data_IF_311527174871
#
_entry.id   IF_311527174871
#
_cell.length_a   1.000
_cell.length_b   1.000
_cell.length_c   1.000
_cell.angle_alpha   90.00
_cell.angle_beta   90.00
_cell.angle_gamma   90.00
#
_symmetry.space_group_name_H-M   'P 1'
#
loop_
_entity.id
_entity.type
_entity.pdbx_description
1 polymer ?
#
# COMPACT_ATOMS: atom_id res chain seq x y z
N UNK A 1 13.28 14.69 -8.60
CA UNK A 1 14.11 15.50 -9.67
C UNK A 1 15.43 16.38 -8.90
N UNK A 2 16.23 16.34 -7.98
CA UNK A 2 17.38 16.80 -7.48
C UNK A 2 17.86 15.29 -7.39
N UNK A 3 17.07 14.24 -6.70
CA UNK A 3 18.27 13.17 -5.56
C UNK A 3 18.34 12.49 -7.69
N UNK A 4 17.73 12.76 -8.33
CA UNK A 4 17.87 11.75 -9.39
C UNK A 4 18.76 12.22 -10.44
N UNK A 5 19.27 13.45 -10.13
CA UNK A 5 20.04 14.16 -10.52
C UNK A 5 21.82 13.66 -10.43
N UNK A 6 22.00 13.39 -9.23
CA UNK A 6 22.85 13.33 -8.21
C UNK A 6 23.22 11.92 -8.89
N UNK A 7 22.25 10.67 -8.60
CA UNK A 7 22.32 9.36 -8.86
C UNK A 7 22.30 8.85 -10.53
N UNK A 8 23.15 10.62 -11.25
CA UNK A 8 22.69 9.77 -12.40
C UNK A 8 21.46 8.88 -13.30
N UNK A 9 20.51 8.59 -12.45
CA UNK A 9 19.71 7.47 -12.97
C UNK A 9 18.07 8.15 -13.58
N UNK A 10 18.54 8.12 -14.72
CA UNK A 10 17.56 9.00 -15.87
C UNK A 10 16.20 8.50 -15.04
N UNK A 11 15.23 9.23 -14.21
CA UNK A 11 14.19 9.03 -14.01
C UNK A 11 12.88 8.73 -14.91
N UNK A 12 13.21 9.16 -16.32
CA UNK A 12 12.19 8.84 -16.52
C UNK A 12 12.17 8.33 -17.75
N UNK A 13 13.31 7.28 -17.61
CA UNK A 13 13.73 5.76 -18.11
C UNK A 13 12.83 4.81 -17.84
N UNK A 14 11.85 4.92 -16.51
CA UNK A 14 11.15 4.04 -16.33
C UNK A 14 9.50 4.55 -15.58
N UNK A 15 9.48 5.78 -16.30
CA UNK A 15 7.81 6.25 -16.96
C UNK A 15 7.23 5.89 -15.75
N UNK A 16 7.35 6.13 -14.51
CA UNK A 16 6.41 5.98 -13.12
C UNK A 16 5.30 5.97 -13.19
N UNK A 17 4.81 7.69 -13.86
CA UNK A 17 4.29 8.48 -13.84
C UNK A 17 2.61 8.47 -14.96
N UNK A 18 3.43 7.48 -15.76
CA UNK A 18 2.58 6.79 -16.99
C UNK A 18 2.34 5.62 -16.31
N UNK A 19 2.67 4.92 -15.36
CA UNK A 19 2.29 3.65 -14.51
C UNK A 19 1.37 4.07 -13.61
N UNK A 20 1.42 4.97 -13.14
CA UNK A 20 0.50 5.33 -12.15
C UNK A 20 -0.93 5.95 -12.82
N UNK A 21 -0.67 6.69 -13.95
CA UNK A 21 -2.33 7.09 -14.66
C UNK A 21 -2.93 6.22 -15.30
N UNK A 22 -1.94 5.02 -15.64
CA UNK A 22 -2.65 3.59 -16.53
C UNK A 22 -3.27 2.68 -15.43
N UNK A 23 -2.40 2.50 -14.20
CA UNK A 23 -3.25 1.92 -13.44
C UNK A 23 -4.04 2.53 -12.80
N UNK A 24 -4.47 4.22 -12.86
CA UNK A 24 -5.53 4.31 -11.90
C UNK A 24 -6.59 4.62 -12.91
N UNK A 25 -6.58 4.67 -13.96
CA UNK A 25 -7.34 4.61 -15.55
C UNK A 25 -7.95 3.20 -15.72
N UNK A 26 -7.11 2.01 -15.60
CA UNK A 26 -7.51 0.54 -15.23
C UNK A 26 -8.65 0.40 -14.07
N UNK A 27 -8.10 0.44 -12.83
CA UNK A 27 -8.70 0.73 -11.43
C UNK A 27 -10.62 1.49 -11.88
N UNK A 28 -10.34 2.76 -12.21
CA UNK A 28 -11.27 3.45 -13.01
C UNK A 28 -12.41 2.45 -14.37
N UNK A 29 -11.74 2.18 -15.04
CA UNK A 29 -12.25 1.35 -16.01
C UNK A 29 -12.83 0.36 -15.44
N UNK A 30 -12.11 -1.13 -14.81
CA UNK A 30 -12.68 -2.27 -14.16
C UNK A 30 -13.80 -1.71 -13.22
N UNK A 31 -13.90 -0.70 -12.07
CA UNK A 31 -14.81 -0.43 -11.52
C UNK A 31 -16.30 -0.05 -12.28
N UNK A 32 -16.35 0.78 -12.93
CA UNK A 32 -17.18 1.24 -14.34
C UNK A 32 -17.60 -0.15 -15.24
N UNK A 33 -17.17 -1.28 -15.19
CA UNK A 33 -17.38 -1.88 -16.20
C UNK A 33 -17.73 -3.36 -14.82
N UNK A 34 -17.52 -3.28 -13.71
CA UNK A 34 -18.14 -4.44 -12.58
C UNK A 34 -19.94 -3.50 -12.51
N UNK A 35 -19.19 -2.54 -12.63
CA UNK A 35 -21.01 -1.78 -11.96
C UNK A 35 -22.12 -1.72 -13.78
N UNK A 36 -21.45 -1.68 -14.29
CA UNK A 36 -22.51 -2.07 -15.69
C UNK A 36 -22.63 -3.54 -15.48
N UNK A 37 -22.19 -4.59 -14.74
CA UNK A 37 -22.49 -5.76 -15.06
C UNK A 37 -23.33 -6.19 -13.96
N UNK A 38 -23.01 -5.39 -12.76
CA UNK A 38 -24.06 -5.00 -11.27
C UNK A 38 -25.71 -4.86 -11.99
N UNK A 39 -25.57 -3.61 -12.54
CA UNK A 39 -26.84 -3.29 -13.27
C UNK A 39 -27.52 -3.99 -14.50
N UNK A 40 -27.10 -4.50 -15.20
CA UNK A 40 -27.53 -5.07 -16.32
C UNK A 40 -28.72 -6.59 -15.61
N UNK A 41 -27.91 -7.36 -13.94
CA UNK A 41 -28.28 -8.33 -13.41
C UNK A 41 -29.28 -8.39 -12.61
N UNK A 42 -29.90 -6.59 -12.27
CA UNK A 42 -30.36 -6.44 -11.45
C UNK A 42 -31.92 -5.35 -11.95
N UNK A 43 -32.65 -5.65 -12.60
CA UNK A 43 -33.66 -5.11 -13.52
C UNK A 43 -34.63 -4.07 -12.50
N UNK A 44 -34.95 -4.31 -11.60
CA UNK A 44 -35.86 -3.70 -10.82
C UNK A 44 -35.31 -1.88 -10.19
N UNK A 45 -34.12 -2.33 -10.16
CA UNK A 45 -33.57 -1.04 -8.85
C UNK A 45 -32.43 0.07 -10.02
N UNK A 46 -32.32 -0.17 -11.02
CA UNK A 46 -30.95 0.55 -11.30
C UNK A 46 -30.88 1.86 -11.56
N UNK A 47 -32.02 2.66 -11.94
CA UNK A 47 -31.61 4.44 -11.84
C UNK A 47 -31.63 4.73 -10.03
N UNK A 48 -32.35 4.59 -9.55
CA UNK A 48 -32.18 5.12 -7.68
C UNK A 48 -31.11 4.61 -6.84
N UNK A 49 -30.25 3.33 -8.11
CA UNK A 49 -29.39 2.92 -7.17
C UNK A 49 -28.27 3.51 -8.13
N UNK A 50 -28.52 4.39 -8.99
CA UNK A 50 -27.41 4.95 -10.35
C UNK A 50 -27.29 6.18 -9.58
N UNK A 51 -27.49 7.04 -9.02
CA UNK A 51 -27.22 8.54 -8.59
C UNK A 51 -26.79 8.00 -7.01
N UNK A 52 -27.02 7.51 -6.14
CA UNK A 52 -26.71 6.88 -4.97
C UNK A 52 -25.01 6.45 -5.04
N UNK A 53 -25.03 5.78 -6.04
CA UNK A 53 -23.75 4.76 -6.35
C UNK A 53 -22.62 6.12 -7.39
N UNK A 54 -23.23 6.37 -7.73
CA UNK A 54 -21.99 7.77 -8.59
C UNK A 54 -21.22 8.77 -7.36
N UNK A 55 -22.13 9.04 -6.68
CA UNK A 55 -22.00 10.06 -5.85
C UNK A 55 -20.71 9.36 -4.39
N UNK A 56 -21.10 7.80 -3.98
CA UNK A 56 -20.72 7.06 -3.25
C UNK A 56 -19.37 6.97 -4.17
N UNK A 57 -19.16 6.32 -5.30
CA UNK A 57 -18.51 6.12 -6.28
C UNK A 57 -17.29 7.08 -6.51
N UNK A 58 -17.55 8.72 -6.43
CA UNK A 58 -16.85 9.56 -6.89
C UNK A 58 -16.17 9.60 -4.95
N UNK A 59 -16.79 9.33 -4.17
CA UNK A 59 -16.09 9.61 -2.92
C UNK A 59 -15.01 7.84 -2.68
N UNK A 60 -15.32 6.61 -3.52
CA UNK A 60 -14.45 5.92 -3.04
C UNK A 60 -12.90 6.26 -4.09
N UNK A 61 -13.52 6.61 -5.27
CA UNK A 61 -12.57 6.93 -6.02
C UNK A 61 -11.26 7.77 -5.65
N UNK A 62 -11.46 9.01 -4.65
CA UNK A 62 -10.87 9.83 -4.34
C UNK A 62 -9.77 9.21 -3.04
N UNK A 63 -10.38 8.37 -2.49
CA UNK A 63 -9.40 6.94 -1.33
C UNK A 63 -8.70 6.14 -2.48
N UNK A 64 -9.25 5.53 -3.83
CA UNK A 64 -8.39 4.59 -4.76
C UNK A 64 -7.16 5.37 -4.84
N UNK A 65 -6.97 6.60 -5.58
CA UNK A 65 -6.47 7.41 -6.59
C UNK A 65 -5.42 7.58 -4.83
N UNK A 66 -5.55 7.87 -3.41
CA UNK A 66 -4.63 8.32 -3.10
C UNK A 66 -3.59 6.64 -2.49
N UNK A 67 -4.23 6.12 -2.24
CA UNK A 67 -3.86 4.70 -1.95
C UNK A 67 -2.95 4.05 -3.58
N UNK A 68 -3.38 4.27 -4.27
CA UNK A 68 -2.23 3.59 -5.38
C UNK A 68 -1.10 4.53 -5.07
N UNK A 69 -1.42 6.06 -5.17
CA UNK A 69 -0.38 7.06 -5.00
C UNK A 69 0.79 7.02 -4.04
N UNK A 70 0.08 6.34 -3.15
CA UNK A 70 1.00 6.49 -1.57
C UNK A 70 1.77 4.52 -2.36
N UNK A 71 1.20 3.84 -2.46
CA UNK A 71 1.72 2.48 -3.30
C UNK A 71 3.07 2.59 -3.88
N UNK A 72 2.71 3.62 -5.15
CA UNK A 72 3.65 4.46 -5.89
C UNK A 72 4.72 5.26 -5.63
N UNK A 73 4.75 6.14 -4.83
CA UNK A 73 5.44 6.54 -3.39
C UNK A 73 6.52 5.59 -2.67
N UNK A 74 5.99 4.91 -2.42
CA UNK A 74 6.74 3.64 -1.36
C UNK A 74 7.78 2.87 -3.14
N UNK A 75 7.02 2.48 -3.58
CA UNK A 75 7.90 1.78 -4.92
C UNK A 75 8.73 2.57 -5.15
N UNK A 76 8.50 3.46 -5.81
CA UNK A 76 9.56 4.29 -5.93
C UNK A 76 10.42 4.82 -5.40
N UNK A 77 10.76 4.85 -3.68
CA UNK A 77 11.41 5.05 -3.07
C UNK A 77 12.48 3.40 -2.58
N UNK A 78 11.22 2.38 -2.77
CA UNK A 78 12.05 0.94 -2.68
C UNK A 78 13.14 0.68 -3.81
N UNK A 79 12.55 1.31 -5.45
CA UNK A 79 13.43 1.24 -5.90
C UNK A 79 14.88 2.15 -5.97
N UNK A 80 14.91 2.88 -5.34
CA UNK A 80 15.83 4.18 -5.02
C UNK A 80 16.54 3.84 -3.95
N UNK A 81 16.17 2.98 -3.17
CA UNK A 81 16.86 2.35 -2.17
C UNK A 81 17.90 1.09 -2.41
N UNK A 82 17.36 0.36 -3.43
CA UNK A 82 17.80 -0.81 -4.04
C UNK A 82 19.41 -0.42 -5.15
N UNK A 83 18.52 0.49 -5.96
CA UNK A 83 19.47 1.00 -7.19
C UNK A 83 21.05 1.65 -5.91
N UNK A 84 20.89 2.22 -4.70
CA UNK A 84 21.92 2.81 -4.02
C UNK A 84 23.01 1.27 -3.61
N UNK A 85 21.58 0.93 -2.61
CA UNK A 85 22.47 -0.89 -2.56
C UNK A 85 23.74 -1.70 -3.82
N UNK A 86 23.10 -1.21 -4.79
CA UNK A 86 23.91 -1.82 -6.20
C UNK A 86 24.96 -0.79 -6.18
N UNK A 87 24.82 0.89 -6.40
CA UNK A 87 26.10 1.33 -6.35
C UNK A 87 26.93 0.85 -5.28
N UNK A 88 26.80 0.44 -4.04
CA UNK A 88 27.81 0.56 -3.01
C UNK A 88 28.32 -1.28 -3.28
N UNK A 89 27.40 -1.81 -3.71
CA UNK A 89 28.17 -3.54 -3.68
C UNK A 89 29.11 -3.26 -5.25
N UNK A 90 28.78 -2.36 -6.10
CA UNK A 90 29.70 -2.02 -7.14
C UNK A 90 31.07 -1.36 -6.63
N UNK A 91 31.54 -1.00 -5.46
CA UNK A 91 32.25 0.36 -5.20
C UNK A 91 32.10 1.46 -5.95
N UNK A 92 30.75 2.00 -6.44
CA UNK A 92 31.08 2.65 -7.22
C UNK A 92 30.20 4.06 -6.94
N UNK A 93 30.17 4.37 -5.39
CA UNK A 93 29.99 5.30 -4.93
C UNK A 93 30.40 5.69 -3.51
N UNK A 94 31.09 6.90 -2.74
CA UNK A 94 31.70 7.03 -1.62
C UNK A 94 30.32 7.09 -0.56
N UNK A 95 30.74 6.23 1.14
CA UNK A 95 30.17 6.13 1.77
C UNK A 95 29.28 7.51 2.29
N UNK A 96 29.84 8.72 2.58
CA UNK A 96 29.88 9.95 3.08
C UNK A 96 28.40 10.72 1.76
N UNK A 97 28.84 10.01 0.56
CA UNK A 97 27.32 10.30 -0.43
C UNK A 97 26.10 9.85 -0.57
N UNK A 98 26.76 8.37 -0.49
CA UNK A 98 25.55 7.22 -0.14
C UNK A 98 24.75 7.78 1.04
N UNK A 99 25.72 8.30 2.57
CA UNK A 99 25.06 9.19 3.54
C UNK A 99 23.79 9.96 3.54
N UNK A 100 24.36 10.96 2.07
CA UNK A 100 23.50 12.03 2.15
C UNK A 100 22.19 12.07 1.50
N UNK A 101 22.39 11.17 0.71
CA UNK A 101 21.49 10.45 -0.60
C UNK A 101 20.53 9.62 0.23
N UNK A 102 20.92 8.79 1.42
CA UNK A 102 19.89 8.39 2.35
C UNK A 102 19.03 8.77 3.21
N UNK A 103 19.87 10.09 4.04
CA UNK A 103 19.22 11.17 3.98
C UNK A 103 18.40 11.92 3.70
N UNK A 104 18.44 12.35 2.52
CA UNK A 104 17.15 13.27 1.46
C UNK A 104 16.23 11.51 1.26
N UNK A 105 16.75 10.80 0.88
CA UNK A 105 15.40 9.63 0.62
C UNK A 105 14.55 9.62 2.34
N UNK A 106 15.09 9.62 3.61
CA UNK A 106 14.54 9.86 4.92
C UNK A 106 14.01 10.78 4.59
N UNK A 107 14.26 12.00 4.53
CA UNK A 107 13.55 13.16 4.59
C UNK A 107 12.36 13.33 3.55
N UNK A 108 12.39 12.96 2.60
CA UNK A 108 11.08 12.25 1.67
C UNK A 108 10.40 11.48 2.05
N UNK A 109 10.95 10.88 2.73
CA UNK A 109 9.66 9.40 3.30
C UNK A 109 9.00 9.94 4.61
N UNK A 110 9.15 10.63 5.31
CA UNK A 110 8.70 11.65 6.44
C UNK A 110 7.91 12.66 6.28
N UNK A 111 8.17 13.52 5.29
CA UNK A 111 7.45 14.29 4.72
C UNK A 111 5.86 13.74 3.60
N UNK A 112 6.39 13.12 2.76
CA UNK A 112 4.72 12.22 2.60
C UNK A 112 4.11 10.76 3.69
N UNK A 113 5.07 10.85 4.61
CA UNK A 113 4.36 9.89 5.71
C UNK A 113 3.37 10.77 6.16
N UNK A 114 3.57 11.85 6.53
CA UNK A 114 2.65 13.03 7.64
C UNK A 114 0.84 13.19 6.94
N UNK A 115 1.13 13.59 5.44
CA UNK A 115 -0.39 13.43 4.72
C UNK A 115 -0.91 11.70 4.87
N UNK A 116 0.01 11.05 4.42
CA UNK A 116 -0.97 9.99 4.26
C UNK A 116 -1.62 9.06 5.58
N UNK A 117 -0.58 9.13 6.63
CA UNK A 117 -1.48 8.93 8.11
C UNK A 117 -2.93 9.13 8.49
N UNK A 118 -3.42 10.33 8.07
CA UNK A 118 -4.46 10.89 8.47
C UNK A 118 -5.43 10.25 6.96
N UNK A 119 -5.15 9.97 6.07
CA UNK A 119 -5.75 9.73 4.97
C UNK A 119 -6.23 7.92 4.96
N UNK A 120 -5.04 7.50 5.31
CA UNK A 120 -5.34 5.56 5.67
C UNK A 120 -5.50 5.50 6.52
N UNK A 121 -5.99 6.12 7.81
CA UNK A 121 -6.42 5.96 8.80
C UNK A 121 -7.78 6.54 8.92
N UNK A 122 -8.60 7.42 7.86
CA UNK A 122 -10.17 7.42 7.45
C UNK A 122 -10.12 6.41 6.47
N UNK A 123 -9.57 6.09 5.57
CA UNK A 123 -10.04 4.87 4.47
C UNK A 123 -10.38 3.72 5.77
N UNK A 124 -9.03 2.97 6.64
CA UNK A 124 -9.32 1.80 6.93
C UNK A 124 -10.70 2.04 7.89
N UNK A 125 -10.61 3.43 8.60
CA UNK A 125 -12.27 3.40 9.32
C UNK A 125 -13.55 3.18 8.80
N UNK A 126 -13.79 3.48 7.72
CA UNK A 126 -15.05 3.43 6.21
C UNK A 126 -14.33 1.93 5.80
N UNK A 127 -13.63 1.37 5.02
CA UNK A 127 -13.51 0.56 3.93
C UNK A 127 -13.82 -0.80 4.83
N UNK A 128 -13.11 -1.17 6.30
CA UNK A 128 -13.06 -1.89 7.13
C UNK A 128 -14.95 -2.56 7.51
N UNK A 129 -15.24 -1.25 8.40
CA UNK A 129 -16.54 -1.75 8.30
C UNK A 129 -17.54 -2.13 7.07
N UNK A 130 -17.01 -1.51 6.06
CA UNK A 130 -17.98 -1.52 5.18
C UNK A 130 -17.51 -3.32 4.62
N UNK A 131 -16.42 -3.94 4.64
CA UNK A 131 -16.37 -5.15 4.07
C UNK A 131 -16.92 -5.94 5.57
N UNK A 132 -17.15 -6.02 6.22
CA UNK A 132 -17.63 -6.38 7.32
C UNK A 132 -18.98 -6.72 7.24
N UNK A 133 -19.80 -5.10 7.08
CA UNK A 133 -21.65 -5.20 6.27
C UNK A 133 -21.72 -6.33 5.21
N UNK A 134 -20.58 -6.09 4.13
CA UNK A 134 -20.67 -6.33 2.79
C UNK A 134 -20.70 -8.50 3.18
N UNK A 135 -19.96 -8.63 3.80
CA UNK A 135 -19.97 -10.36 4.24
C UNK A 135 -20.86 -10.55 4.74
N UNK A 136 -21.57 -9.83 5.87
CA UNK A 136 -23.09 -10.00 6.51
C UNK A 136 -23.95 -10.08 5.86
N UNK A 137 -24.24 -9.59 4.46
CA UNK A 137 -25.30 -9.24 3.67
C UNK A 137 -24.90 -10.36 2.97
N UNK A 138 -23.63 -10.74 2.31
CA UNK A 138 -23.62 -11.96 1.83
C UNK A 138 -24.34 -13.03 2.30
N UNK A 139 -23.55 -13.49 3.73
CA UNK A 139 -24.05 -14.44 4.12
C UNK A 139 -25.38 -14.49 4.53
N UNK A 140 -26.32 -13.34 4.58
CA UNK A 140 -27.87 -13.43 4.98
C UNK A 140 -28.58 -13.32 3.38
N UNK A 141 -27.63 -13.09 2.30
CA UNK A 141 -28.56 -13.90 1.16
C UNK A 141 -28.62 -15.01 0.39
N UNK A 142 -27.01 -15.86 1.31
CA UNK A 142 -27.03 -16.85 0.71
C UNK A 142 -27.86 -17.38 1.03
N UNK A 143 -28.50 -17.45 2.67
CA UNK A 143 -29.08 -18.42 3.45
C UNK A 143 -30.79 -18.42 2.56
N UNK A 144 -31.32 -17.06 1.98
CA UNK A 144 -32.18 -16.82 1.22
C UNK A 144 -33.11 -17.83 0.03
N UNK A 145 -31.49 -18.38 -0.80
CA UNK A 145 -31.62 -19.55 -1.44
C UNK A 145 -32.20 -18.89 -2.85
N UNK A 146 -32.26 -17.88 -3.24
CA UNK A 146 -32.53 -17.24 -4.53
C UNK A 146 -31.53 -17.66 -5.98
N UNK A 147 -32.02 -18.36 -6.85
CA UNK A 147 -31.14 -18.65 -8.11
C UNK A 147 -30.50 -17.87 -8.58
N UNK A 148 -31.06 -16.75 -9.03
CA UNK A 148 -30.40 -15.39 -9.66
C UNK A 148 -29.52 -14.55 -8.57
N UNK A 149 -29.03 -15.40 -7.41
CA UNK A 149 -28.15 -14.30 -6.33
C UNK A 149 -26.96 -14.23 -6.94
N UNK A 150 -25.76 -16.09 -7.63
CA UNK A 150 -25.19 -16.65 -8.17
C UNK A 150 -24.23 -14.93 -8.62
N UNK A 151 -24.66 -14.41 -9.95
CA UNK A 151 -24.25 -13.20 -9.99
C UNK A 151 -23.70 -12.40 -9.35
N UNK A 152 -24.71 -12.21 -8.76
CA UNK A 152 -24.32 -10.85 -7.86
C UNK A 152 -23.67 -10.69 -6.86
N UNK A 153 -23.78 -12.05 -6.50
CA UNK A 153 -22.65 -12.40 -5.16
C UNK A 153 -21.14 -12.00 -5.89
N UNK A 154 -20.75 -12.66 -7.03
CA UNK A 154 -19.64 -12.66 -7.43
C UNK A 154 -19.38 -11.42 -7.58
N UNK A 155 -19.87 -10.53 -8.56
CA UNK A 155 -19.47 -9.07 -8.67
C UNK A 155 -19.32 -8.57 -7.60
N UNK A 156 -20.16 -8.57 -6.26
CA UNK A 156 -19.91 -7.94 -4.94
C UNK A 156 -18.43 -7.76 -4.67
N UNK A 157 -18.06 -9.71 -4.39
CA UNK A 157 -16.93 -10.22 -3.66
C UNK A 157 -15.68 -9.58 -4.66
N UNK A 158 -15.93 -9.74 -5.96
CA UNK A 158 -14.72 -8.94 -6.88
C UNK A 158 -14.59 -7.75 -6.48
N UNK A 159 -15.36 -6.71 -6.07
CA UNK A 159 -15.25 -5.39 -5.89
C UNK A 159 -14.54 -5.50 -4.80
N UNK A 160 -15.14 -6.11 -3.42
CA UNK A 160 -14.45 -5.96 -2.32
C UNK A 160 -13.08 -6.55 -1.89
N UNK A 161 -12.84 -8.21 -2.76
CA UNK A 161 -11.53 -8.19 -2.88
C UNK A 161 -10.54 -7.38 -3.91
N UNK A 162 -10.84 -6.01 -4.70
CA UNK A 162 -10.32 -5.17 -5.56
C UNK A 162 -10.14 -4.04 -3.99
N UNK A 163 -10.94 -3.76 -3.68
CA UNK A 163 -11.10 -2.48 -2.39
C UNK A 163 -10.08 -3.27 -1.70
N UNK A 164 -9.89 -4.37 -0.64
CA UNK A 164 -9.19 -4.69 0.09
C UNK A 164 -7.94 -4.83 -0.26
N UNK A 165 -7.39 -5.39 -1.78
CA UNK A 165 -6.16 -5.21 -2.24
C UNK A 165 -5.64 -3.69 -2.88
N UNK A 166 -6.26 -2.90 -2.78
CA UNK A 166 -5.73 -1.33 -3.19
C UNK A 166 -5.67 -1.24 -1.42
N UNK A 167 -6.55 -1.13 -0.47
CA UNK A 167 -6.10 -0.75 0.96
C UNK A 167 -4.80 -1.07 1.27
N UNK A 168 -4.44 -2.45 0.91
CA UNK A 168 -3.61 -3.20 1.70
C UNK A 168 -2.38 -2.86 0.65
N UNK A 169 -2.31 -2.48 -0.41
CA UNK A 169 -0.76 -1.81 -1.50
C UNK A 169 -0.04 -0.70 -0.75
N UNK A 170 -0.80 0.14 0.27
CA UNK A 170 0.79 0.64 0.14
C UNK A 170 1.57 0.04 1.69
N UNK A 171 0.98 -0.83 2.56
CA UNK A 171 1.28 -1.53 3.25
C UNK A 171 2.37 -2.50 2.52
N UNK A 172 2.08 -3.00 1.97
CA UNK A 172 2.84 -3.77 0.63
C UNK A 172 4.33 -3.25 0.17
N UNK A 173 4.09 -1.52 -0.23
CA UNK A 173 5.01 -1.01 -0.51
C UNK A 173 5.88 -0.30 0.12
N UNK A 174 5.39 0.08 1.84
CA UNK A 174 5.96 0.27 2.75
C UNK A 174 7.15 -0.88 3.18
N UNK A 175 6.51 -2.02 3.15
CA UNK A 175 7.60 -3.49 3.96
C UNK A 175 8.48 -3.28 2.48
N UNK A 176 8.46 -3.27 1.77
CA UNK A 176 9.31 -3.41 0.22
C UNK A 176 10.17 -2.50 0.58
N UNK A 177 10.15 -1.05 0.92
CA UNK A 177 10.98 -0.20 1.48
C UNK A 177 11.97 -0.55 2.58
N UNK A 178 11.25 -0.92 3.48
CA UNK A 178 11.71 -1.85 4.57
C UNK A 178 12.40 -3.18 4.82
N UNK A 179 12.05 -3.83 4.00
CA UNK A 179 13.09 -4.83 3.90
C UNK A 179 14.47 -4.53 2.35
N UNK A 180 13.97 -3.49 1.97
CA UNK A 180 15.27 -2.87 1.16
C UNK A 180 16.46 -1.89 2.21
N UNK A 181 15.68 -0.93 2.96
CA UNK A 181 16.27 -0.67 4.09
C UNK A 181 17.42 -1.33 5.27
N UNK A 182 16.70 -2.54 5.26
CA UNK A 182 17.70 -3.80 6.08
C UNK A 182 18.22 -4.66 5.36
N UNK A 183 17.97 -5.14 4.06
CA UNK A 183 19.59 -5.54 2.89
C UNK A 183 20.33 -4.33 2.96
N UNK A 184 20.26 -2.94 2.87
CA UNK A 184 21.48 -2.15 2.91
C UNK A 184 22.45 -1.79 4.46
N UNK A 185 21.71 -2.18 5.33
CA UNK A 185 22.21 -2.36 6.26
C UNK A 185 23.21 -3.15 6.21
N UNK A 186 22.67 -4.52 6.40
CA UNK A 186 23.69 -5.85 6.39
C UNK A 186 24.55 -5.87 5.93
N UNK A 187 24.55 -5.44 4.21
CA UNK A 187 26.08 -5.11 3.73
C UNK A 187 26.75 -4.49 3.96
N UNK A 188 26.30 -3.00 4.80
CA UNK A 188 27.21 -2.32 5.60
C UNK A 188 27.93 -2.51 6.95
N UNK A 189 27.17 -3.63 7.50
CA UNK A 189 27.79 -3.98 8.51
C UNK A 189 28.89 -4.90 7.94
N UNK A 190 28.57 -6.19 6.81
CA UNK A 190 29.53 -6.51 6.06
C UNK A 190 30.66 -6.46 5.84
N UNK A 191 30.88 -5.30 5.07
CA UNK A 191 31.90 -4.10 5.12
C UNK A 191 32.33 -3.24 5.79
N UNK A 192 31.66 -3.27 7.46
CA UNK A 192 32.42 -2.77 7.98
C UNK A 192 33.19 -3.54 8.89
N UNK A 193 33.27 -5.41 8.55
CA UNK A 193 34.25 -5.90 9.34
C UNK A 193 35.43 -6.52 8.29
N UNK A 194 35.51 -6.11 7.12
CA UNK A 194 36.39 -5.95 6.26
C UNK A 194 37.17 -4.78 5.71
N UNK A 195 36.72 -3.62 6.80
CA UNK A 195 36.99 -2.56 6.12
C UNK A 195 38.75 -2.94 7.08
N UNK A 196 40.05 -2.26 6.47
CA UNK A 196 41.30 -2.23 6.84
C UNK A 196 41.84 -1.10 7.33
N UNK A 197 40.91 0.43 6.87
CA UNK A 197 41.15 1.76 7.34
C UNK A 197 40.29 2.33 8.15
N UNK A 198 41.06 3.01 9.25
CA UNK A 198 40.48 3.65 10.22
C UNK A 198 39.04 4.67 10.16
N UNK A 199 39.70 5.03 8.63
CA UNK A 199 38.44 6.02 8.47
C UNK A 199 37.79 5.69 7.42
N UNK A 200 37.62 4.77 7.00
CA UNK A 200 36.53 3.88 6.09
C UNK A 200 35.79 3.81 7.27
N UNK A 201 36.02 2.63 8.07
CA UNK A 201 35.31 2.08 9.39
C UNK A 201 34.93 3.18 10.26
N UNK A 202 35.12 4.15 10.39
CA UNK A 202 34.49 5.58 10.89
C UNK A 202 33.12 5.80 10.57
N UNK A 203 33.37 6.31 9.11
CA UNK A 203 32.62 6.46 7.92
C UNK A 203 31.43 5.48 7.97
N UNK A 204 31.71 4.10 7.77
CA UNK A 204 30.95 3.33 7.83
C UNK A 204 30.10 3.19 9.25
N UNK A 205 30.35 3.03 10.62
CA UNK A 205 29.93 3.23 11.82
C UNK A 205 29.13 4.67 11.60
N UNK A 206 29.42 5.73 11.45
CA UNK A 206 28.28 7.30 11.49
C UNK A 206 27.34 6.95 10.78
N UNK A 207 27.47 5.82 9.05
CA UNK A 207 26.32 5.67 8.58
C UNK A 207 25.20 4.36 8.84
N UNK A 208 26.02 3.56 9.72
CA UNK A 208 24.76 2.46 10.82
C UNK A 208 24.28 2.89 11.60
N UNK A 209 25.05 3.68 12.47
CA UNK A 209 24.72 4.79 13.66
C UNK A 209 23.31 5.92 13.21
N UNK A 210 23.14 6.63 11.88
CA UNK A 210 22.10 7.07 11.39
C UNK A 210 21.39 6.38 10.82
N UNK A 211 21.27 4.98 10.39
CA UNK A 211 19.69 3.91 9.85
C UNK A 211 19.72 3.54 11.30
N UNK A 212 20.15 3.20 12.00
CA UNK A 212 19.48 2.36 13.18
C UNK A 212 18.90 3.80 14.13
N UNK A 213 19.34 5.16 14.09
CA UNK A 213 18.49 6.22 14.97
C UNK A 213 16.96 6.38 13.78
N UNK A 214 17.19 6.05 12.68
CA UNK A 214 16.18 6.12 11.93
C UNK A 214 15.72 4.98 10.96
N UNK A 215 14.98 4.15 11.53
CA UNK A 215 14.56 2.59 10.91
C UNK A 215 13.55 2.93 10.00
N UNK A 216 13.77 2.78 9.32
CA UNK A 216 12.67 2.58 8.37
C UNK A 216 11.26 1.61 8.03
N UNK A 217 10.92 1.70 9.97
CA UNK A 217 9.61 1.21 10.10
C UNK A 217 8.66 1.71 10.22
N UNK A 218 7.53 1.75 9.06
CA UNK A 218 6.07 2.47 8.53
C UNK A 218 5.57 1.97 9.82
N UNK A 219 4.38 3.22 10.80
CA UNK A 219 3.28 3.12 11.81
C UNK A 219 2.86 4.26 11.13
N UNK A 220 1.26 4.18 10.97
CA UNK A 220 0.44 4.81 11.28
C UNK A 220 0.01 5.39 12.36
N UNK A 221 0.09 6.77 12.91
CA UNK A 221 -0.01 6.96 13.94
C UNK A 221 0.42 6.37 15.46
N UNK A 222 1.85 5.78 14.93
CA UNK A 222 2.28 5.01 15.78
C UNK A 222 1.51 3.82 16.54
N UNK A 223 0.86 3.55 16.20
CA UNK A 223 -0.12 2.31 16.77
C UNK A 223 -0.63 1.15 15.44
N UNK A 224 -0.68 1.27 14.14
CA UNK A 224 -0.96 0.59 13.11
C UNK A 224 0.01 0.60 12.21
N UNK A 225 0.92 -1.24 12.39
CA UNK A 225 2.46 -1.14 11.86
C UNK A 225 1.85 -1.12 10.13
N UNK A 226 2.32 -0.91 9.26
CA UNK A 226 2.26 -0.62 7.69
C UNK A 226 3.10 -2.03 7.29
N UNK A 227 3.19 -2.94 7.41
CA UNK A 227 4.01 -3.93 6.84
C UNK A 227 2.58 -5.16 6.66
N UNK A 228 3.11 -6.61 6.57
CA UNK A 228 2.39 -7.52 5.67
C UNK A 228 1.44 -8.30 6.86
N UNK A 229 1.73 -7.76 7.98
CA UNK A 229 0.97 -8.46 9.33
C UNK A 229 -0.11 -7.52 9.19
N UNK A 230 -0.38 -6.37 8.53
CA UNK A 230 -1.73 -5.21 8.57
C UNK A 230 -3.06 -6.05 7.50
N UNK A 231 -2.85 -6.57 6.37
CA UNK A 231 -3.88 -7.61 5.71
C UNK A 231 -4.44 -8.52 6.84
N UNK A 232 -3.64 -9.02 7.41
CA UNK A 232 -3.73 -10.65 7.97
C UNK A 232 -4.24 -10.16 9.07
N UNK A 233 -4.31 -8.65 9.82
CA UNK A 233 -4.89 -8.20 11.12
C UNK A 233 -6.40 -7.60 10.83
N UNK A 234 -6.92 -7.37 9.28
CA UNK A 234 -7.87 -6.61 8.88
C UNK A 234 -8.95 -8.15 8.43
N UNK A 235 -8.18 -9.14 8.02
CA UNK A 235 -9.17 -10.39 7.57
C UNK A 235 -9.38 -11.17 9.16
N UNK A 236 -8.68 -11.19 10.22
CA UNK A 236 -8.78 -11.59 11.47
C UNK A 236 -10.13 -10.88 12.14
N UNK A 237 -9.79 -9.44 11.95
CA UNK A 237 -11.00 -8.63 12.28
C UNK A 237 -12.58 -9.03 11.66
N UNK A 238 -11.99 -8.65 10.09
CA UNK A 238 -13.55 -8.99 9.37
C UNK A 238 -13.63 -10.23 9.90
N UNK A 239 -13.35 -11.64 10.38
CA UNK A 239 -13.79 -13.00 10.18
C UNK A 239 -14.19 -12.76 11.59
N UNK A 240 -13.48 -12.25 12.73
CA UNK A 240 -14.24 -12.36 14.36
C UNK A 240 -15.38 -12.03 14.48
N UNK A 241 -15.51 -10.27 13.56
CA UNK A 241 -16.67 -9.77 14.01
C UNK A 241 -17.67 -10.33 13.15
N UNK A 242 -17.42 -11.10 11.77
CA UNK A 242 -18.51 -12.39 11.22
C UNK A 242 -19.17 -12.93 12.18
N UNK A 243 -17.99 -13.83 12.89
CA UNK A 243 -18.71 -15.04 13.77
C UNK A 243 -19.58 -14.26 15.22
N UNK A 244 -19.09 -13.13 15.66
CA UNK A 244 -19.83 -12.62 16.26
C UNK A 244 -21.13 -11.89 15.90
N UNK A 245 -21.78 -11.99 14.96
CA UNK A 245 -23.03 -11.52 14.20
C UNK A 245 -23.38 -12.38 14.24
N UNK A 246 -22.99 -12.93 13.43
CA UNK A 246 -24.29 -14.66 13.52
C UNK A 246 -24.22 -15.45 14.49
N UNK A 247 -23.52 -15.19 15.44
CA UNK A 247 -24.10 -16.15 16.76
C UNK A 247 -25.08 -14.73 17.41
N UNK A 248 -24.52 -13.53 17.52
CA UNK A 248 -25.73 -12.46 18.08
C UNK A 248 -27.26 -12.81 17.01
N UNK A 249 -27.43 -12.69 16.00
CA UNK A 249 -28.40 -12.63 14.91
C UNK A 249 -29.12 -14.36 15.05
N UNK A 250 -28.14 -15.21 15.86
CA UNK A 250 -28.86 -16.70 15.66
C UNK A 250 -29.22 -16.96 13.90
N UNK A 251 -28.35 -16.41 13.41
CA UNK A 251 -28.80 -16.50 11.83
C UNK A 251 -28.62 -18.19 11.26
N UNK A 252 -28.09 -18.64 12.10
CA UNK A 252 -27.66 -20.63 12.74
C UNK A 252 -27.87 -21.07 13.64
#
# INVERSE_FOLDING_TARGET
MWIDTKLSTDSNAHNIDVKIILSCAWCIVYKVILNIIFCINNEDDCLMIYFGAIVYTIQMFSFDITMMVSFFIFYSLHRRIKTLTKLVINNEIDVANCLDIYRNIVKSIYAAKKCFDYLYVLALMIFVPGLIVQFYVNLTKFKTRSSDYLHSLVVRNLHAIQNFMLLCSPAVGADLVTSSAQELKLLFHDKLLQAKEEEQALSLERFLNYIDGHPLRFTVFKIIPLDWTLPVMIVNLVITYQIIIVQLTKLY
#
